data_IF_893459292225
#
_entry.id   IF_893459292225
#
_cell.length_a   1.000
_cell.length_b   1.000
_cell.length_c   1.000
_cell.angle_alpha   90.00
_cell.angle_beta   90.00
_cell.angle_gamma   90.00
#
_symmetry.space_group_name_H-M   'P 1'
#
loop_
_entity.id
_entity.type
_entity.pdbx_description
1 polymer ?
#
# COMPACT_ATOMS: atom_id res chain seq x y z
N UNK A 1 2.43 -4.86 -12.88
CA UNK A 1 2.38 -5.92 -11.13
C UNK A 1 1.37 -5.39 -10.38
N UNK A 2 0.56 -5.79 -10.11
CA UNK A 2 0.06 -4.98 -8.52
C UNK A 2 0.83 -5.27 -7.86
N UNK A 3 0.41 -3.94 -6.44
CA UNK A 3 1.46 -4.32 -5.00
C UNK A 3 1.26 -6.01 -4.52
N UNK A 4 0.08 -6.71 -4.55
CA UNK A 4 -0.55 -7.83 -3.85
C UNK A 4 0.84 -9.12 -4.97
N UNK A 5 0.61 -9.03 -6.13
CA UNK A 5 1.57 -9.90 -6.85
C UNK A 5 3.09 -9.81 -6.77
N UNK A 6 3.48 -8.56 -5.81
CA UNK A 6 4.96 -8.49 -5.55
C UNK A 6 5.28 -8.83 -4.42
N UNK A 7 4.38 -9.21 -3.37
CA UNK A 7 4.31 -9.77 -2.15
C UNK A 7 5.09 -10.98 -1.91
N UNK A 8 6.49 -10.95 -0.95
CA UNK A 8 7.71 -11.79 -1.26
C UNK A 8 8.79 -11.21 -2.37
N UNK A 9 8.49 -10.38 -3.53
CA UNK A 9 9.88 -9.97 -4.41
C UNK A 9 10.48 -8.86 -4.00
N UNK A 10 11.53 -8.59 -4.34
CA UNK A 10 12.24 -7.09 -4.21
C UNK A 10 12.61 -6.85 -5.58
N UNK A 11 12.92 -5.72 -5.91
CA UNK A 11 13.42 -4.81 -7.22
C UNK A 11 14.84 -3.85 -6.80
N UNK A 12 16.25 -3.81 -7.48
CA UNK A 12 16.46 -2.45 -7.34
C UNK A 12 16.09 -1.09 -7.22
N UNK A 13 15.06 -0.86 -8.22
CA UNK A 13 14.44 0.41 -8.61
C UNK A 13 12.99 -0.27 -9.05
N UNK A 14 12.06 0.87 -8.27
CA UNK A 14 10.70 0.12 -8.31
C UNK A 14 9.95 1.83 -8.46
N UNK A 15 9.12 1.64 -9.53
CA UNK A 15 7.83 2.90 -9.58
C UNK A 15 6.70 2.40 -9.18
N UNK A 16 6.01 2.92 -8.11
CA UNK A 16 5.02 3.09 -7.79
C UNK A 16 3.49 4.10 -8.06
N UNK A 17 2.54 3.65 -8.94
CA UNK A 17 2.13 4.32 -9.76
C UNK A 17 0.82 4.40 -8.83
N UNK A 18 0.12 4.95 -8.33
CA UNK A 18 -1.09 5.56 -7.73
C UNK A 18 -1.75 6.33 -8.72
N UNK A 19 -3.17 5.80 -9.32
CA UNK A 19 -3.97 6.05 -10.32
C UNK A 19 -5.07 6.65 -10.13
N UNK A 20 -5.03 7.86 -11.24
CA UNK A 20 -6.75 8.70 -10.29
C UNK A 20 -7.63 7.51 -10.21
N UNK A 21 -8.78 7.54 -9.51
CA UNK A 21 -9.96 6.76 -8.87
C UNK A 21 -9.11 5.84 -7.87
N UNK A 22 -8.04 5.73 -7.99
CA UNK A 22 -7.91 4.46 -7.22
C UNK A 22 -7.72 4.59 -5.12
N UNK A 23 -8.36 6.00 -4.88
CA UNK A 23 -8.18 6.22 -3.47
C UNK A 23 -8.97 5.10 -2.64
N UNK A 24 -10.23 4.59 -2.76
CA UNK A 24 -11.00 3.64 -2.50
C UNK A 24 -10.36 2.63 -2.18
N UNK A 25 -8.95 1.44 -2.65
CA UNK A 25 -8.20 0.75 -2.59
C UNK A 25 -6.89 0.79 -1.92
N UNK A 26 -6.49 2.26 -2.10
CA UNK A 26 -5.16 2.75 -1.45
C UNK A 26 -5.57 2.39 0.36
N UNK A 27 -4.72 2.41 0.84
CA UNK A 27 -4.52 2.17 2.22
C UNK A 27 -2.91 2.45 2.65
N UNK A 28 -2.88 3.07 3.79
CA UNK A 28 -1.51 3.01 4.47
C UNK A 28 0.00 1.28 4.36
N UNK A 29 -1.11 0.22 4.43
CA UNK A 29 -0.53 -0.79 4.28
C UNK A 29 -0.03 -1.45 2.63
N UNK A 30 -1.00 -0.73 2.09
CA UNK A 30 -0.56 -0.88 0.41
C UNK A 30 0.65 -0.36 -0.01
N UNK A 31 0.73 1.38 0.40
CA UNK A 31 1.52 2.01 0.23
C UNK A 31 2.88 1.86 0.76
N UNK A 32 2.93 1.13 1.54
CA UNK A 32 4.49 0.50 2.99
C UNK A 32 4.85 -0.82 1.91
N UNK A 33 3.96 -1.85 1.66
CA UNK A 33 4.04 -3.13 0.94
C UNK A 33 5.04 -2.44 -0.33
N UNK A 34 4.18 -1.62 -1.27
CA UNK A 34 4.64 -1.15 -2.45
C UNK A 34 6.24 -0.40 -2.16
N UNK A 35 6.75 0.23 -1.17
CA UNK A 35 8.02 1.10 -0.91
C UNK A 35 8.38 -0.16 -0.48
N UNK A 36 8.50 -0.81 0.35
CA UNK A 36 9.42 -2.03 0.94
C UNK A 36 9.68 -3.00 -0.57
N UNK A 37 9.02 -2.62 -1.73
CA UNK A 37 9.65 -3.61 -2.41
C UNK A 37 10.91 -3.04 -3.26
N UNK A 38 11.31 -1.86 -2.78
CA UNK A 38 12.65 -1.43 -3.41
C UNK A 38 13.61 -1.61 -2.69
N UNK A 39 14.72 -1.69 -3.44
CA UNK A 39 15.78 -1.93 -2.54
C UNK A 39 16.72 -0.32 -2.34
N UNK A 40 17.13 0.14 -3.69
CA UNK A 40 17.64 1.09 -3.82
C UNK A 40 16.91 2.60 -3.89
N UNK A 41 16.09 2.33 -5.03
CA UNK A 41 15.40 3.50 -5.50
C UNK A 41 14.21 3.42 -5.53
N UNK A 42 13.39 4.33 -5.58
CA UNK A 42 11.84 4.66 -5.45
C UNK A 42 11.43 5.86 -6.57
N UNK A 43 10.52 5.33 -7.46
CA UNK A 43 9.81 6.51 -8.28
C UNK A 43 8.43 6.18 -7.71
N UNK A 44 7.91 7.48 -7.32
CA UNK A 44 6.34 7.83 -6.75
C UNK A 44 5.75 8.54 -8.09
N UNK A 45 5.01 8.37 -8.35
CA UNK A 45 3.38 8.79 -9.76
C UNK A 45 2.24 8.72 -8.99
N UNK A 46 1.95 9.76 -9.17
CA UNK A 46 0.64 10.21 -8.84
C UNK A 46 -0.43 10.53 -9.35
N UNK A 47 -1.35 9.88 -10.27
CA UNK A 47 -2.62 9.95 -11.39
C UNK A 47 -3.20 11.24 -10.51
N UNK A 48 -3.61 11.58 -9.38
CA UNK A 48 -3.79 12.91 -9.00
C UNK A 48 -2.77 13.34 -7.80
N UNK A 49 -2.84 14.63 -7.82
CA UNK A 49 -2.47 14.90 -6.11
C UNK A 49 -3.01 14.48 -5.23
N UNK A 50 -2.16 14.54 -3.49
CA UNK A 50 -2.45 14.29 -2.42
C UNK A 50 -3.38 12.57 -2.29
N UNK A 51 -2.49 11.48 -3.57
CA UNK A 51 -3.50 10.23 -3.10
C UNK A 51 -2.13 9.46 -2.19
N UNK A 52 -1.20 10.12 -1.95
CA UNK A 52 -0.20 9.21 -0.91
C UNK A 52 -0.72 9.56 0.52
N UNK A 53 -1.24 10.77 0.04
CA UNK A 53 -1.45 11.53 2.16
C UNK A 53 -3.06 10.63 2.17
N UNK A 54 -3.83 10.75 1.24
CA UNK A 54 -5.20 10.02 1.73
C UNK A 54 -4.90 8.31 1.54
N UNK A 55 -3.81 8.20 1.23
CA UNK A 55 -3.26 6.20 1.50
C UNK A 55 -2.56 6.61 2.90
N UNK A 56 -1.95 7.49 3.22
CA UNK A 56 -1.27 7.24 4.93
C UNK A 56 -2.38 7.05 5.65
N UNK A 57 -3.10 8.33 5.28
CA UNK A 57 -4.30 8.21 6.42
C UNK A 57 -5.43 7.10 6.51
N UNK A 58 -5.32 6.17 5.36
CA UNK A 58 -6.62 5.25 5.56
C UNK A 58 -5.43 4.04 6.29
N UNK A 59 -6.04 3.43 7.09
CA UNK A 59 -5.79 2.01 8.02
C UNK A 59 -6.35 1.03 7.53
N UNK A 60 -6.00 0.23 7.16
CA UNK A 60 -6.67 -1.08 6.57
C UNK A 60 -7.51 -1.72 8.24
N UNK A 61 -9.21 -2.29 7.82
CA UNK A 61 -9.85 -2.17 8.40
C UNK A 61 -9.91 -4.20 8.07
N UNK A 62 -9.66 -4.72 9.57
CA UNK A 62 -9.63 -6.37 9.39
C UNK A 62 -11.13 -6.61 10.38
N UNK A 63 -11.74 -6.80 9.81
CA UNK A 63 -13.22 -7.95 10.15
C UNK A 63 -12.67 -9.39 10.15
N UNK A 64 -12.33 -9.31 11.75
CA UNK A 64 -11.64 -10.26 12.54
C UNK A 64 -12.33 -11.19 13.72
N UNK A 65 -12.70 -11.82 14.04
CA UNK A 65 -13.13 -12.45 15.90
C UNK A 65 -11.90 -13.24 16.37
N UNK A 66 -10.91 -12.83 15.92
CA UNK A 66 -9.62 -12.99 16.61
C UNK A 66 -9.49 -11.90 17.75
N UNK A 67 -9.81 -10.86 17.73
CA UNK A 67 -9.40 -9.95 18.84
C UNK A 67 -10.21 -10.12 20.19
N UNK A 68 -11.54 -10.76 19.66
CA UNK A 68 -12.62 -11.12 20.84
C UNK A 68 -12.38 -12.43 21.88
N UNK A 69 -11.51 -13.54 20.39
CA UNK A 69 -10.91 -14.50 21.29
C UNK A 69 -9.45 -14.73 22.33
N UNK A 70 -9.16 -13.00 21.96
CA UNK A 70 -7.56 -13.37 22.87
C UNK A 70 -8.32 -11.85 24.00
N UNK A 71 -9.25 -11.53 24.12
CA UNK A 71 -9.94 -10.58 25.00
C UNK A 71 -11.06 -11.28 26.30
N UNK A 72 -11.59 -12.39 25.81
CA UNK A 72 -12.53 -13.20 26.64
C UNK A 72 -11.35 -14.89 27.05
#
# INVERSE_FOLDING_TARGET
MTVHKCQGSEFLHTALVLPQGGAKVLTRELVYTAITRARENLTLVEGQSGLLTRAIERQSQRASGLRLQLEG
#
